data_IF_424686659747
#
_entry.id   IF_424686659747
#
_cell.length_a   1.000
_cell.length_b   1.000
_cell.length_c   1.000
_cell.angle_alpha   90.00
_cell.angle_beta   90.00
_cell.angle_gamma   90.00
#
_symmetry.space_group_name_H-M   'P 1'
#
loop_
_entity.id
_entity.type
_entity.pdbx_description
1 polymer ?
#
# COMPACT_ATOMS: atom_id res chain seq x y z
N UNK A 1 -47.96 3.43 -16.39
CA UNK A 1 -46.96 4.21 -15.88
C UNK A 1 -46.06 3.14 -15.34
N UNK A 2 -45.16 2.30 -15.54
CA UNK A 2 -44.39 1.54 -14.67
C UNK A 2 -43.23 2.56 -14.35
N UNK A 3 -43.25 2.95 -13.06
CA UNK A 3 -42.01 3.26 -12.15
C UNK A 3 -41.18 2.35 -11.89
N UNK A 4 -40.34 1.64 -12.38
CA UNK A 4 -39.08 0.94 -12.19
C UNK A 4 -37.82 2.13 -11.11
N UNK A 5 -38.32 2.20 -9.91
CA UNK A 5 -37.56 2.81 -9.08
C UNK A 5 -36.21 1.97 -9.08
N UNK A 6 -34.96 1.82 -9.40
CA UNK A 6 -34.08 1.78 -9.54
C UNK A 6 -33.52 1.77 -8.28
N UNK A 7 -33.32 0.88 -7.09
CA UNK A 7 -33.05 0.84 -5.75
C UNK A 7 -31.79 0.93 -5.68
N UNK A 8 -31.04 2.05 -5.68
CA UNK A 8 -29.68 2.40 -5.90
C UNK A 8 -29.48 2.70 -4.07
N UNK A 9 -28.95 1.63 -3.75
CA UNK A 9 -28.46 2.32 -1.94
C UNK A 9 -26.89 2.34 -2.02
N UNK A 10 -25.94 3.59 -1.75
CA UNK A 10 -25.23 4.17 -1.71
C UNK A 10 -24.72 4.46 0.07
N UNK A 11 -23.89 4.04 0.22
CA UNK A 11 -23.11 3.69 1.73
C UNK A 11 -22.04 4.86 1.58
N UNK A 12 -21.41 5.68 3.12
CA UNK A 12 -20.43 7.04 2.69
C UNK A 12 -20.07 6.61 3.86
N UNK A 13 -18.45 7.06 3.80
CA UNK A 13 -17.50 6.67 5.49
C UNK A 13 -18.19 8.02 6.42
N UNK A 14 -18.07 7.94 7.45
CA UNK A 14 -18.48 9.04 8.68
C UNK A 14 -17.15 9.96 8.34
N UNK A 15 -18.19 11.09 8.13
CA UNK A 15 -17.43 12.67 8.45
C UNK A 15 -16.09 12.15 9.22
N UNK A 16 -15.84 11.90 10.46
CA UNK A 16 -14.93 11.89 11.48
C UNK A 16 -13.82 10.63 10.66
N UNK A 17 -13.96 9.65 10.40
CA UNK A 17 -13.42 8.63 9.53
C UNK A 17 -11.77 9.61 8.38
N UNK A 18 -13.08 10.00 7.72
CA UNK A 18 -12.62 11.05 6.73
C UNK A 18 -11.78 11.65 7.34
N UNK A 19 -12.17 12.80 8.20
CA UNK A 19 -11.45 13.90 8.08
C UNK A 19 -10.52 13.63 9.09
N UNK A 20 -10.08 12.28 9.73
CA UNK A 20 -8.91 11.75 10.34
C UNK A 20 -7.88 11.16 9.27
N UNK A 21 -8.47 10.00 8.24
CA UNK A 21 -7.76 9.46 7.17
C UNK A 21 -7.06 10.99 6.39
N UNK A 22 -7.66 12.02 6.43
CA UNK A 22 -7.57 13.12 5.51
C UNK A 22 -6.60 13.49 5.94
N UNK A 23 -6.70 14.04 7.27
CA UNK A 23 -5.01 14.74 8.31
C UNK A 23 -4.06 13.77 7.98
N UNK A 24 -4.21 12.71 8.41
CA UNK A 24 -2.67 11.90 8.21
C UNK A 24 -2.43 11.63 7.43
N UNK A 25 -2.87 11.39 6.69
CA UNK A 25 -2.54 11.58 4.39
C UNK A 25 -1.87 13.28 4.07
N UNK A 26 -2.02 13.88 4.75
CA UNK A 26 -2.01 15.23 4.27
C UNK A 26 -0.50 15.59 5.14
N UNK A 27 -0.31 14.73 6.44
CA UNK A 27 0.46 15.05 7.56
C UNK A 27 1.85 13.77 6.82
N UNK A 28 1.29 12.98 6.26
CA UNK A 28 2.39 11.88 6.02
C UNK A 28 3.01 12.37 4.58
N UNK A 29 2.02 13.40 3.45
CA UNK A 29 2.68 14.25 2.16
C UNK A 29 3.77 15.18 2.24
N UNK A 30 3.09 16.00 3.97
CA UNK A 30 3.76 16.79 4.08
C UNK A 30 5.71 16.75 4.64
N UNK A 31 5.32 15.28 5.52
CA UNK A 31 6.63 14.76 5.97
C UNK A 31 7.34 14.02 5.09
N UNK A 32 6.64 13.76 3.79
CA UNK A 32 7.74 12.89 2.28
C UNK A 32 8.10 14.37 1.51
N UNK A 33 7.28 15.32 1.04
CA UNK A 33 8.08 16.36 0.33
C UNK A 33 8.94 17.06 1.57
N UNK A 34 8.76 17.41 2.75
CA UNK A 34 9.80 17.87 3.72
C UNK A 34 10.96 16.98 3.64
N UNK A 35 10.89 15.61 3.74
CA UNK A 35 12.23 15.26 3.73
C UNK A 35 12.95 15.22 2.47
N UNK A 36 11.99 14.83 1.06
CA UNK A 36 13.16 15.11 0.16
C UNK A 36 13.40 16.25 -0.43
N UNK A 37 12.70 17.55 -0.03
CA UNK A 37 13.22 18.99 -0.40
C UNK A 37 14.58 18.73 0.69
N UNK A 38 14.59 18.52 1.68
CA UNK A 38 15.85 18.59 2.49
C UNK A 38 16.98 17.32 1.90
N UNK A 39 16.45 16.48 1.86
CA UNK A 39 17.55 15.25 1.04
C UNK A 39 18.23 16.18 -0.54
N UNK A 40 17.29 16.76 -1.02
CA UNK A 40 17.77 17.30 -2.63
C UNK A 40 18.42 18.35 -2.27
N UNK A 41 18.19 19.56 -1.36
CA UNK A 41 18.92 20.65 -0.99
C UNK A 41 20.20 20.28 -0.50
N UNK A 42 20.51 18.78 0.25
CA UNK A 42 21.80 18.69 0.94
C UNK A 42 22.51 17.92 -0.24
N UNK A 43 22.21 16.92 -0.96
CA UNK A 43 22.43 16.61 -2.51
C UNK A 43 23.09 17.48 -3.29
N UNK A 44 22.37 18.75 -3.67
CA UNK A 44 23.06 19.51 -4.68
C UNK A 44 24.06 20.18 -3.97
N UNK A 45 24.40 20.35 -3.02
CA UNK A 45 25.05 20.96 -1.84
C UNK A 45 26.40 20.35 -1.84
N UNK A 46 26.36 19.04 -1.30
CA UNK A 46 27.20 17.79 -1.41
C UNK A 46 27.98 17.85 -3.49
N UNK A 47 27.08 17.79 -3.99
CA UNK A 47 27.16 17.89 -5.71
C UNK A 47 28.43 19.42 -5.62
N UNK A 48 28.29 20.09 -5.60
CA UNK A 48 28.93 21.50 -5.53
C UNK A 48 30.11 21.14 -5.23
N UNK A 49 30.30 20.32 -4.08
CA UNK A 49 31.50 20.07 -3.32
C UNK A 49 32.60 19.13 -3.93
N UNK A 50 32.14 18.17 -5.08
CA UNK A 50 32.42 16.94 -5.96
C UNK A 50 33.47 17.68 -6.80
N UNK A 51 34.94 17.30 -5.92
CA UNK A 51 36.27 18.02 -7.18
C UNK A 51 37.18 16.32 -7.67
N UNK A 52 36.36 15.18 -7.88
CA UNK A 52 36.35 13.97 -8.18
C UNK A 52 35.54 13.44 -9.35
N UNK A 53 36.66 13.26 -10.36
CA UNK A 53 36.26 12.28 -11.52
C UNK A 53 35.31 10.62 -11.51
N UNK A 54 34.77 10.89 -11.60
CA UNK A 54 33.98 9.22 -11.41
C UNK A 54 34.54 8.33 -11.30
N UNK A 55 34.88 7.58 -10.33
CA UNK A 55 35.74 6.29 -10.30
C UNK A 55 34.87 4.89 -10.11
N UNK A 56 34.97 3.68 -10.47
CA UNK A 56 34.35 2.53 -10.59
C UNK A 56 34.14 1.96 -8.85
N UNK A 57 34.90 2.69 -8.19
CA UNK A 57 34.72 2.34 -6.55
C UNK A 57 34.02 3.05 -5.64
N UNK A 58 32.97 2.62 -5.38
CA UNK A 58 32.60 3.58 -4.39
C UNK A 58 32.95 3.98 -3.14
N UNK A 59 33.18 6.10 -3.31
CA UNK A 59 33.64 6.30 -1.92
C UNK A 59 32.45 6.24 -1.35
N UNK A 60 32.87 6.80 0.26
CA UNK A 60 31.48 7.26 1.13
C UNK A 60 30.73 8.39 0.65
N UNK A 61 31.44 9.77 0.05
CA UNK A 61 30.40 10.45 -0.52
C UNK A 61 29.70 9.81 -1.70
N UNK A 62 29.96 8.82 -2.77
CA UNK A 62 29.13 8.42 -3.42
C UNK A 62 27.98 7.48 -2.87
N UNK A 63 28.71 6.65 -1.79
CA UNK A 63 27.44 6.22 -1.32
C UNK A 63 26.26 7.13 -0.65
N UNK A 64 26.97 8.54 0.22
CA UNK A 64 25.78 9.43 0.56
C UNK A 64 25.25 10.09 -0.65
N UNK A 65 25.49 10.59 -1.46
CA UNK A 65 25.05 11.27 -2.60
C UNK A 65 23.69 10.13 -2.95
N UNK A 66 24.50 9.22 -3.79
CA UNK A 66 23.16 7.98 -3.58
C UNK A 66 22.27 7.69 -2.82
N UNK A 67 22.73 7.79 -1.88
CA UNK A 67 21.73 7.76 -0.38
C UNK A 67 20.48 9.03 -0.56
N UNK A 68 20.84 10.19 -0.90
CA UNK A 68 20.26 11.48 -0.77
C UNK A 68 19.28 12.12 -1.90
N UNK A 69 19.63 11.45 -3.41
CA UNK A 69 19.08 10.68 -4.28
C UNK A 69 18.03 9.87 -4.54
N UNK A 70 18.28 8.71 -3.76
CA UNK A 70 17.31 8.17 -3.45
C UNK A 70 16.35 8.16 -2.95
N UNK A 71 16.87 8.81 -1.13
CA UNK A 71 15.92 9.03 -0.36
C UNK A 71 14.80 10.34 -0.84
N UNK A 72 15.49 11.51 -1.31
CA UNK A 72 14.18 12.38 -2.18
C UNK A 72 13.80 11.81 -3.84
N UNK A 73 13.86 10.88 -4.41
CA UNK A 73 13.22 9.97 -5.46
C UNK A 73 11.52 9.12 -4.56
N UNK A 74 12.31 8.71 -2.94
CA UNK A 74 11.50 8.06 -2.35
C UNK A 74 10.03 8.85 -1.87
N UNK A 75 10.80 9.81 -1.30
CA UNK A 75 9.55 10.69 -0.95
C UNK A 75 8.51 11.92 -1.91
N UNK A 76 8.90 12.33 -2.95
CA UNK A 76 8.63 12.84 -3.82
C UNK A 76 7.88 11.27 -4.72
N UNK A 77 8.29 10.32 -4.92
CA UNK A 77 7.68 9.53 -5.69
C UNK A 77 6.14 8.84 -4.57
N UNK A 78 6.33 8.83 -2.84
CA UNK A 78 5.75 8.34 -2.26
C UNK A 78 4.48 9.63 -2.07
N UNK A 79 4.76 10.63 -1.86
CA UNK A 79 4.24 11.98 -1.94
C UNK A 79 2.67 11.60 -2.92
N UNK A 80 3.34 11.42 -4.49
CA UNK A 80 2.49 11.34 -4.89
C UNK A 80 1.58 9.77 -4.64
N UNK A 81 1.69 9.10 -4.44
CA UNK A 81 0.80 8.04 -3.91
C UNK A 81 -0.19 8.47 -2.72
N UNK A 82 0.60 9.32 -2.00
CA UNK A 82 -0.51 9.55 -1.19
C UNK A 82 -1.28 10.66 -1.47
N UNK A 83 -1.27 11.53 -2.56
CA UNK A 83 -1.83 12.52 -2.98
C UNK A 83 -2.79 11.81 -4.09
N UNK A 84 -2.37 10.72 -4.79
CA UNK A 84 -3.46 10.18 -5.23
C UNK A 84 -4.60 9.26 -4.62
N UNK A 85 -3.86 8.79 -3.36
CA UNK A 85 -4.69 8.17 -2.17
C UNK A 85 -5.78 8.85 -1.71
N UNK A 86 -5.26 10.71 -1.19
CA UNK A 86 -6.66 11.64 -0.97
C UNK A 86 -7.30 11.98 -1.93
N UNK A 87 -7.41 11.98 -3.27
CA UNK A 87 -8.48 12.03 -4.27
C UNK A 87 -9.25 10.81 -4.56
N UNK A 88 -8.54 9.76 -4.47
CA UNK A 88 -9.64 8.38 -4.16
C UNK A 88 -10.56 8.42 -2.64
N UNK A 89 -9.50 9.05 -1.52
CA UNK A 89 -10.60 8.88 -0.77
C UNK A 89 -12.07 10.12 -0.53
N UNK A 90 -11.14 11.49 -1.29
CA UNK A 90 -12.07 12.93 -1.16
C UNK A 90 -13.40 11.88 -2.48
N UNK A 91 -12.77 11.07 -3.34
CA UNK A 91 -13.83 10.61 -4.19
C UNK A 91 -14.91 9.31 -3.56
N UNK A 92 -14.21 8.57 -2.92
CA UNK A 92 -15.12 8.16 -1.64
C UNK A 92 -16.07 8.62 -0.98
N UNK A 93 -16.10 9.20 -0.43
CA UNK A 93 -16.70 10.41 0.80
C UNK A 93 -18.02 11.16 -0.72
N UNK A 94 -17.28 11.32 -1.70
CA UNK A 94 -18.17 12.04 -2.48
C UNK A 94 -19.47 11.38 -3.19
N UNK A 95 -19.07 10.16 -3.52
CA UNK A 95 -19.73 9.45 -4.42
C UNK A 95 -20.21 8.07 -3.88
N UNK A 96 -19.70 7.95 -2.42
CA UNK A 96 -19.96 6.66 -1.87
C UNK A 96 -19.03 5.61 -2.17
N UNK A 97 -18.66 4.48 -1.19
CA UNK A 97 -17.71 4.02 -1.14
C UNK A 97 -18.35 2.23 -1.21
N UNK A 98 -19.78 2.19 -0.95
CA UNK A 98 -20.12 0.62 -1.18
C UNK A 98 -21.86 1.12 -1.93
N UNK A 99 -21.95 0.18 -3.25
CA UNK A 99 -23.54 0.87 -3.50
C UNK A 99 -23.82 -0.51 -3.90
N UNK A 100 -24.91 -0.91 -3.91
CA UNK A 100 -25.75 -1.97 -4.06
C UNK A 100 -26.72 -1.24 -5.46
N UNK A 101 -25.91 -1.78 -6.98
CA UNK A 101 -27.10 -1.05 -8.01
C UNK A 101 -27.68 -1.86 -8.81
N UNK A 102 -28.69 -2.02 -7.93
CA UNK A 102 -29.73 -2.43 -8.72
C UNK A 102 -29.62 -3.99 -8.03
N UNK A 103 -30.23 -5.13 -8.39
CA UNK A 103 -30.59 -6.42 -7.60
C UNK A 103 -29.14 -7.13 -8.03
N UNK A 104 -28.35 -6.83 -8.63
CA UNK A 104 -27.63 -7.29 -10.16
C UNK A 104 -26.47 -7.41 -9.32
N UNK A 105 -25.59 -6.08 -9.40
CA UNK A 105 -24.31 -5.61 -9.16
C UNK A 105 -23.93 -4.78 -8.04
N UNK A 106 -22.90 -5.30 -7.11
CA UNK A 106 -22.25 -4.62 -6.09
C UNK A 106 -21.01 -3.66 -6.59
N UNK A 107 -21.01 -2.59 -6.21
CA UNK A 107 -19.71 -1.71 -6.66
C UNK A 107 -19.20 -1.01 -5.32
N UNK A 108 -18.18 -1.18 -5.12
CA UNK A 108 -17.11 -1.61 -3.98
C UNK A 108 -15.96 -0.22 -4.37
N UNK A 109 -15.69 0.54 -3.70
CA UNK A 109 -14.68 1.35 -3.68
C UNK A 109 -13.49 1.30 -2.76
N UNK A 110 -12.14 1.27 -2.83
CA UNK A 110 -11.39 0.86 -1.57
C UNK A 110 -10.52 2.20 -1.40
N UNK A 111 -11.29 2.31 -0.08
CA UNK A 111 -10.62 3.60 0.71
C UNK A 111 -10.32 3.32 2.18
N UNK A 112 -9.80 2.17 2.40
CA UNK A 112 -9.73 1.95 3.62
C UNK A 112 -8.44 2.75 4.37
N UNK A 113 -8.16 3.21 5.36
CA UNK A 113 -7.15 3.94 6.33
C UNK A 113 -5.44 2.74 6.23
N UNK A 114 -6.07 1.46 5.57
CA UNK A 114 -5.15 0.52 5.55
C UNK A 114 -4.14 0.83 4.31
N UNK A 115 -4.90 1.48 3.45
CA UNK A 115 -3.64 1.84 2.16
C UNK A 115 -2.93 2.57 2.38
N UNK A 116 -3.08 3.59 3.67
CA UNK A 116 -2.07 4.43 3.91
C UNK A 116 -0.28 3.75 4.70
N UNK A 117 -1.38 2.92 5.40
CA UNK A 117 -0.36 1.72 5.65
C UNK A 117 0.60 1.30 4.65
N UNK A 118 0.07 0.81 3.64
CA UNK A 118 0.36 -0.07 3.08
C UNK A 118 1.62 0.44 2.07
N UNK A 119 1.13 1.63 1.62
CA UNK A 119 1.89 3.08 1.22
C UNK A 119 3.38 2.89 1.88
N UNK A 120 3.37 3.20 3.29
CA UNK A 120 4.30 3.54 4.01
C UNK A 120 4.98 1.97 3.91
N UNK A 121 4.23 0.79 4.23
CA UNK A 121 5.38 -0.51 3.79
C UNK A 121 6.18 -0.74 2.70
N UNK A 122 5.71 -0.31 1.64
CA UNK A 122 6.50 -0.17 0.48
C UNK A 122 7.55 0.72 -0.08
N UNK A 123 7.28 2.18 0.76
CA UNK A 123 8.45 2.81 1.13
C UNK A 123 9.40 2.40 2.08
N UNK A 124 9.03 2.02 3.05
CA UNK A 124 10.20 1.08 3.87
C UNK A 124 10.83 -0.15 3.53
N UNK A 125 9.99 -0.61 2.50
CA UNK A 125 10.91 -2.38 2.12
C UNK A 125 11.70 -1.20 0.68
N UNK A 126 11.20 -0.04 0.13
CA UNK A 126 12.11 -0.17 -0.86
C UNK A 126 13.54 0.66 -0.41
N UNK A 127 13.73 1.38 0.71
CA UNK A 127 14.30 2.03 1.22
C UNK A 127 15.13 1.13 1.98
N UNK A 128 14.82 -0.21 3.00
CA UNK A 128 15.49 -1.18 3.08
C UNK A 128 16.86 -1.90 2.11
N UNK A 129 15.24 -2.23 1.05
CA UNK A 129 16.40 -3.27 0.12
C UNK A 129 18.12 -2.12 -0.67
N UNK A 130 17.62 -0.58 -0.62
CA UNK A 130 18.64 0.31 -1.19
C UNK A 130 19.61 -0.05 -0.22
N UNK A 131 19.31 0.11 1.01
CA UNK A 131 20.43 0.48 1.92
C UNK A 131 21.41 -0.95 1.97
N UNK A 132 20.72 -2.27 1.82
CA UNK A 132 20.94 -3.65 1.48
C UNK A 132 21.46 -3.50 0.11
N UNK A 133 21.62 -3.26 -0.61
CA UNK A 133 22.43 -3.27 -2.09
C UNK A 133 23.42 -2.21 -1.88
N UNK A 134 23.62 -1.11 -1.01
CA UNK A 134 24.60 -0.25 -0.62
C UNK A 134 25.65 -0.56 0.62
N UNK A 135 25.23 -1.52 1.36
CA UNK A 135 25.56 -2.58 2.00
C UNK A 135 26.05 -3.26 1.31
N UNK A 136 25.80 -4.41 0.63
CA UNK A 136 26.54 -5.20 -0.44
C UNK A 136 27.78 -4.89 -1.56
N UNK A 137 27.62 -3.24 -1.25
CA UNK A 137 28.91 -2.81 -2.02
C UNK A 137 29.87 -2.32 -1.95
N UNK A 138 29.71 -1.93 -0.42
CA UNK A 138 30.73 -1.75 0.84
C UNK A 138 32.35 -2.57 0.59
N UNK A 139 31.92 -3.66 0.48
CA UNK A 139 33.64 -4.46 0.23
C UNK A 139 34.21 -4.52 -0.93
N UNK A 140 33.88 -3.97 -1.85
CA UNK A 140 34.58 -3.73 -3.01
C UNK A 140 35.37 -2.70 -2.47
N UNK A 141 35.24 -1.57 -1.63
CA UNK A 141 35.97 -0.32 -1.20
C UNK A 141 37.37 -1.11 -0.20
N UNK A 142 37.05 -2.16 0.21
CA UNK A 142 37.79 -3.01 1.29
C UNK A 142 39.12 -3.83 0.17
N UNK A 143 38.81 -4.17 -0.73
CA UNK A 143 39.83 -4.77 -1.93
C UNK A 143 41.07 -3.89 -1.97
N UNK A 144 40.56 -2.43 -2.16
CA UNK A 144 41.67 -1.41 -2.86
C UNK A 144 42.19 -0.99 -1.48
N UNK A 145 41.64 -1.04 0.14
CA UNK A 145 42.20 -0.89 1.45
C UNK A 145 43.38 -2.15 1.41
N UNK A 146 42.88 -2.83 1.14
CA UNK A 146 44.02 -4.50 1.75
C UNK A 146 44.49 -4.60 0.96
N UNK A 147 44.93 -4.24 -0.67
CA UNK A 147 46.26 -4.15 -1.51
C UNK A 147 47.01 -3.19 -1.00
N UNK A 148 46.87 -2.55 -0.17
CA UNK A 148 47.79 -0.97 0.23
C UNK A 148 48.38 -1.34 1.96
N UNK A 149 48.32 -2.53 2.19
CA UNK A 149 48.85 -3.03 3.81
C UNK A 149 50.72 -3.54 3.40
N UNK A 150 51.28 -3.19 4.21
CA UNK A 150 52.55 -3.46 4.28
C UNK A 150 52.72 -4.40 4.23
N UNK A 151 52.37 -5.60 5.29
CA UNK A 151 52.72 -6.86 4.94
C UNK A 151 52.18 -7.92 4.10
N UNK A 152 53.12 -8.39 3.19
CA UNK A 152 52.02 -9.39 2.08
C UNK A 152 51.52 -9.98 2.27
N UNK A 153 51.61 -10.92 3.60
CA UNK A 153 50.89 -12.01 4.33
C UNK A 153 49.52 -11.28 4.65
N UNK A 154 49.25 -10.35 5.04
CA UNK A 154 48.28 -9.93 5.44
C UNK A 154 47.64 -8.98 4.40
N UNK A 155 48.86 -8.21 3.86
CA UNK A 155 47.48 -8.21 2.43
C UNK A 155 47.12 -9.09 1.88
N UNK A 156 47.78 -10.02 1.79
CA UNK A 156 46.66 -11.74 0.94
C UNK A 156 45.53 -12.29 1.35
N UNK A 157 45.73 -12.42 2.73
CA UNK A 157 44.77 -12.42 3.27
C UNK A 157 43.59 -11.75 3.80
N UNK A 158 43.56 -10.98 3.74
CA UNK A 158 42.75 -9.76 3.85
C UNK A 158 42.34 -9.27 2.38
N UNK A 159 42.51 -9.21 1.52
CA UNK A 159 42.40 -9.07 -0.27
C UNK A 159 41.38 -10.53 -0.17
N UNK A 160 42.00 -11.79 0.11
CA UNK A 160 41.23 -12.68 -0.27
C UNK A 160 40.02 -12.59 0.46
N UNK A 161 39.98 -12.54 1.89
CA UNK A 161 38.15 -12.31 2.57
C UNK A 161 37.80 -10.59 1.93
N UNK A 162 38.19 -9.76 1.61
CA UNK A 162 37.10 -8.77 0.94
C UNK A 162 36.75 -9.39 -0.75
N UNK A 163 37.13 -10.53 -1.19
CA UNK A 163 36.95 -10.87 -1.96
C UNK A 163 35.76 -11.92 -2.26
N UNK A 164 36.35 -12.12 -1.38
CA UNK A 164 34.95 -13.63 -0.87
C UNK A 164 33.74 -13.02 -0.56
N UNK A 165 34.06 -11.43 0.46
CA UNK A 165 32.66 -10.65 1.24
C UNK A 165 32.06 -9.74 -0.53
N UNK A 166 32.91 -9.72 -1.08
CA UNK A 166 32.52 -8.80 -2.40
C UNK A 166 31.62 -9.58 -3.06
N UNK A 167 31.71 -10.69 -3.27
CA UNK A 167 31.09 -11.78 -3.61
C UNK A 167 29.88 -11.77 -3.33
N UNK A 168 29.56 -12.23 -1.96
CA UNK A 168 28.72 -12.23 -0.90
C UNK A 168 27.71 -11.02 -0.98
N UNK A 169 28.54 -9.83 -1.19
CA UNK A 169 27.86 -8.69 -1.04
C UNK A 169 27.20 -8.42 -2.67
N UNK A 170 27.73 -8.42 -3.56
CA UNK A 170 27.50 -8.50 -5.06
C UNK A 170 25.87 -9.67 -4.94
N UNK A 171 25.78 -10.46 -4.85
CA UNK A 171 24.82 -11.22 -4.71
C UNK A 171 23.57 -10.93 -3.69
N UNK A 172 23.70 -10.09 -2.67
CA UNK A 172 22.68 -9.57 -2.22
C UNK A 172 22.09 -8.08 -2.47
N UNK A 173 23.33 -7.37 -3.23
CA UNK A 173 23.37 -6.12 -4.23
C UNK A 173 22.05 -6.22 -5.23
N UNK A 174 22.62 -7.34 -5.83
CA UNK A 174 21.66 -7.70 -7.23
C UNK A 174 20.15 -8.00 -6.66
N UNK A 175 19.98 -9.09 -5.79
CA UNK A 175 18.45 -10.46 -5.22
C UNK A 175 17.98 -8.26 -4.60
N UNK A 176 18.60 -7.17 -4.26
CA UNK A 176 17.94 -6.26 -3.66
C UNK A 176 17.40 -5.32 -4.68
N UNK A 177 18.26 -5.41 -5.35
CA UNK A 177 17.69 -4.27 -7.25
C UNK A 177 16.92 -4.90 -7.72
N UNK A 178 16.81 -6.34 -8.04
CA UNK A 178 15.62 -7.28 -8.37
C UNK A 178 14.35 -6.73 -7.69
N UNK A 179 13.95 -6.56 -6.39
CA UNK A 179 13.15 -6.31 -5.58
C UNK A 179 12.56 -4.88 -5.82
N UNK A 180 13.14 -3.71 -5.97
CA UNK A 180 13.17 -2.44 -6.47
C UNK A 180 12.50 -2.46 -7.60
N UNK A 181 13.26 -2.93 -8.64
CA UNK A 181 12.41 -3.21 -9.89
C UNK A 181 11.32 -4.37 -9.67
N UNK A 182 10.68 -5.19 -9.51
CA UNK A 182 9.54 -5.42 -8.53
C UNK A 182 8.95 -4.87 -8.04
N UNK A 183 9.05 -3.52 -7.29
CA UNK A 183 8.29 -3.20 -6.37
C UNK A 183 8.32 -1.83 -7.34
N UNK A 184 8.72 -1.35 -7.84
CA UNK A 184 8.06 0.03 -9.02
C UNK A 184 7.26 -0.87 -9.99
N UNK A 185 7.16 -1.89 -10.21
CA UNK A 185 5.73 -2.58 -11.85
C UNK A 185 4.93 -2.84 -10.63
N UNK A 186 4.91 -3.51 -9.16
CA UNK A 186 4.19 -3.10 -8.08
C UNK A 186 3.09 -2.00 -7.95
N UNK A 187 3.84 -0.93 -7.91
CA UNK A 187 4.10 0.87 -7.12
C UNK A 187 2.61 1.11 -8.53
N UNK A 188 3.47 0.74 -9.42
CA UNK A 188 2.88 1.12 -10.93
C UNK A 188 1.14 0.73 -10.96
N UNK A 189 1.20 -0.66 -10.77
CA UNK A 189 -0.73 -1.67 -10.87
C UNK A 189 -1.24 -1.55 -9.74
N UNK A 190 -0.25 -0.95 -8.67
CA UNK A 190 -1.10 -0.34 -7.11
C UNK A 190 -1.93 1.26 -7.83
N UNK A 191 -0.86 1.66 -7.75
CA UNK A 191 -1.38 3.23 -8.33
C UNK A 191 -2.83 3.32 -9.15
N UNK A 192 -2.80 2.46 -10.26
CA UNK A 192 -3.96 2.28 -11.21
C UNK A 192 -4.96 1.56 -10.62
N UNK A 193 -5.00 0.99 -9.14
CA UNK A 193 -5.91 0.21 -9.07
C UNK A 193 -6.62 0.87 -7.58
N UNK A 194 -5.77 2.00 -7.28
CA UNK A 194 -5.82 2.51 -5.54
C UNK A 194 -7.06 3.60 -6.00
N UNK A 195 -8.86 3.27 -5.36
CA UNK A 195 -9.11 4.30 -4.98
C UNK A 195 -10.37 3.82 -6.50
N UNK A 196 -9.92 2.76 -7.59
CA UNK A 196 -11.06 2.44 -8.51
C UNK A 196 -12.34 1.49 -7.82
N UNK A 197 -13.33 2.09 -8.56
CA UNK A 197 -14.09 1.30 -8.17
C UNK A 197 -14.34 -0.21 -9.00
N UNK A 198 -14.40 -0.88 -8.24
CA UNK A 198 -15.19 -1.97 -8.77
C UNK A 198 -16.58 -2.62 -8.90
N UNK A 199 -17.13 -2.53 -9.86
CA UNK A 199 -18.27 -3.13 -10.11
C UNK A 199 -18.48 -5.18 -10.34
N UNK A 200 -18.98 -5.84 -8.96
CA UNK A 200 -18.93 -7.26 -9.53
C UNK A 200 -20.50 -7.57 -9.81
N UNK A 201 -21.07 -8.81 -10.50
CA UNK A 201 -21.77 -9.38 -10.85
C UNK A 201 -22.42 -10.00 -9.42
N UNK A 202 -23.65 -9.68 -9.08
CA UNK A 202 -24.01 -10.94 -7.84
C UNK A 202 -24.08 -12.41 -9.01
N UNK A 203 -23.02 -12.91 -8.72
CA UNK A 203 -23.51 -14.32 -9.68
C UNK A 203 -22.93 -15.42 -8.49
N UNK A 204 -22.77 -16.58 -9.14
CA UNK A 204 -22.35 -17.80 -7.61
C UNK A 204 -20.70 -17.83 -7.80
N UNK A 205 -19.95 -16.94 -8.68
CA UNK A 205 -18.56 -16.29 -8.38
C UNK A 205 -18.03 -15.76 -7.48
N UNK A 206 -19.07 -14.88 -7.00
CA UNK A 206 -19.01 -13.91 -6.39
C UNK A 206 -18.88 -14.49 -4.85
N UNK A 207 -17.85 -14.13 -3.88
CA UNK A 207 -17.66 -14.15 -2.55
C UNK A 207 -17.85 -12.78 -2.17
N UNK A 208 -18.61 -12.72 -0.60
CA UNK A 208 -18.50 -12.04 0.21
C UNK A 208 -18.09 -12.65 1.28
N UNK A 209 -16.51 -12.29 1.97
CA UNK A 209 -16.12 -12.68 3.20
C UNK A 209 -16.45 -11.33 4.10
N UNK A 210 -16.85 -11.88 5.91
CA UNK A 210 -16.68 -11.20 6.90
C UNK A 210 -15.94 -11.64 7.49
N UNK A 211 -14.82 -10.65 7.66
CA UNK A 211 -13.32 -11.29 8.79
C UNK A 211 -13.50 -9.76 9.93
N UNK A 212 -13.89 -9.86 10.80
CA UNK A 212 -14.04 -9.17 11.94
C UNK A 212 -15.09 -7.94 11.72
N UNK A 213 -14.26 -6.89 11.24
CA UNK A 213 -14.50 -5.55 10.44
C UNK A 213 -14.50 -5.43 9.09
N UNK A 214 -13.89 -6.42 8.71
CA UNK A 214 -13.53 -6.61 6.99
C UNK A 214 -14.57 -7.23 6.19
N UNK A 215 -14.91 -6.46 5.45
CA UNK A 215 -15.93 -6.51 4.63
C UNK A 215 -15.01 -7.15 2.85
N UNK A 216 -15.24 -8.29 2.69
CA UNK A 216 -13.87 -8.44 1.51
C UNK A 216 -15.16 -9.02 0.56
N UNK A 217 -14.71 -8.11 -0.81
CA UNK A 217 -15.37 -8.77 -2.48
C UNK A 217 -14.18 -9.73 -3.11
N UNK A 218 -14.92 -10.55 -3.40
CA UNK A 218 -13.74 -11.47 -4.14
C UNK A 218 -14.60 -12.38 -5.21
N UNK A 219 -13.96 -12.32 -6.52
CA UNK A 219 -14.78 -12.49 -7.68
C UNK A 219 -13.16 -13.03 -8.54
N UNK A 220 -13.46 -14.09 -9.86
CA UNK A 220 -13.07 -14.77 -10.24
C UNK A 220 -12.35 -13.59 -11.21
N UNK A 221 -10.99 -13.32 -11.58
CA UNK A 221 -9.89 -12.69 -12.36
C UNK A 221 -10.11 -10.87 -12.34
N UNK A 222 -11.18 -10.13 -11.63
CA UNK A 222 -11.58 -9.12 -10.49
C UNK A 222 -10.73 -9.04 -9.51
N UNK A 223 -9.92 -7.51 -9.10
CA UNK A 223 -9.26 -7.18 -8.26
C UNK A 223 -9.76 -7.86 -6.69
N UNK A 224 -9.27 -8.00 -5.67
CA UNK A 224 -10.02 -8.25 -4.74
C UNK A 224 -10.09 -6.86 -3.93
N UNK A 225 -10.83 -6.72 -3.41
CA UNK A 225 -11.77 -4.99 -2.35
C UNK A 225 -11.69 -5.21 -1.32
N UNK A 226 -10.99 -4.81 -0.51
CA UNK A 226 -10.90 -4.99 1.01
C UNK A 226 -12.09 -3.10 1.78
N UNK A 227 -13.06 -3.34 2.21
CA UNK A 227 -13.67 -2.51 2.98
C UNK A 227 -13.43 -2.57 4.71
N UNK A 228 -12.88 -1.69 5.16
CA UNK A 228 -13.29 -1.70 6.20
C UNK A 228 -14.64 -1.14 6.62
N UNK A 229 -15.32 -2.06 7.32
CA UNK A 229 -16.66 -1.44 8.71
C UNK A 229 -16.91 -0.37 9.05
N UNK A 230 -15.73 -0.27 10.63
CA UNK A 230 -15.24 0.81 10.95
C UNK A 230 -15.60 2.15 10.23
N UNK A 231 -15.44 2.42 9.23
CA UNK A 231 -15.61 3.51 8.57
C UNK A 231 -16.82 4.06 8.70
N UNK A 232 -17.91 3.27 8.71
CA UNK A 232 -18.97 3.49 8.55
C UNK A 232 -19.81 3.76 9.41
N UNK A 233 -21.10 4.29 9.62
CA UNK A 233 -22.01 4.62 11.14
C UNK A 233 -22.23 3.56 11.46
N UNK A 234 -22.54 2.85 13.07
CA UNK A 234 -22.95 1.81 13.08
C UNK A 234 -24.29 1.75 12.48
N UNK A 235 -25.18 2.67 12.71
CA UNK A 235 -26.28 2.81 11.84
C UNK A 235 -26.13 2.26 9.98
N UNK A 236 -25.14 2.66 9.59
CA UNK A 236 -25.07 2.67 8.38
C UNK A 236 -24.18 1.36 8.23
N UNK A 237 -23.33 0.79 9.06
CA UNK A 237 -22.73 -0.80 9.15
C UNK A 237 -23.96 -1.79 9.57
N UNK A 238 -24.93 -1.65 10.45
CA UNK A 238 -26.19 -2.74 10.57
C UNK A 238 -27.26 -2.60 9.39
N UNK A 239 -27.60 -1.26 8.88
CA UNK A 239 -28.00 -1.36 7.24
C UNK A 239 -27.42 -2.07 6.49
N UNK A 240 -26.12 -1.65 6.01
CA UNK A 240 -25.80 -2.60 4.77
C UNK A 240 -25.74 -3.74 5.32
N UNK A 241 -25.23 -4.51 6.46
CA UNK A 241 -25.16 -5.73 6.65
C UNK A 241 -26.45 -6.25 6.70
N UNK A 242 -27.29 -5.80 7.11
CA UNK A 242 -29.10 -6.53 6.97
C UNK A 242 -29.66 -6.29 5.30
N UNK A 243 -29.41 -5.26 4.12
CA UNK A 243 -29.55 -5.15 3.37
C UNK A 243 -28.98 -6.23 2.21
N UNK A 244 -27.33 -7.08 3.00
CA UNK A 244 -26.45 -7.45 2.45
C UNK A 244 -27.07 -9.07 2.57
N UNK A 245 -27.94 -9.90 3.83
CA UNK A 245 -28.11 -10.77 4.36
C UNK A 245 -29.46 -10.67 3.65
N UNK A 246 -30.87 -9.64 3.35
CA UNK A 246 -31.74 -9.44 2.44
C UNK A 246 -31.26 -9.70 1.34
N UNK A 247 -30.78 -9.60 0.55
CA UNK A 247 -30.44 -9.70 -1.03
C UNK A 247 -29.51 -10.75 -0.92
N UNK A 248 -29.12 -11.18 -0.41
CA UNK A 248 -28.58 -12.94 -0.55
C UNK A 248 -29.53 -14.07 -0.49
N UNK A 249 -30.74 -13.73 0.70
CA UNK A 249 -31.73 -14.35 0.54
C UNK A 249 -32.53 -14.34 -0.25
N UNK A 250 -33.10 -13.44 -0.79
CA UNK A 250 -33.90 -12.81 -1.60
C UNK A 250 -33.42 -12.94 -3.20
N UNK A 251 -31.67 -13.47 -3.37
CA UNK A 251 -31.30 -14.02 -4.34
C UNK A 251 -31.04 -15.48 -4.39
N UNK A 252 -31.49 -16.41 -3.83
CA UNK A 252 -31.80 -17.60 -3.44
C UNK A 252 -30.32 -18.17 -3.69
N UNK A 253 -29.95 -17.49 -2.79
CA UNK A 253 -28.29 -18.13 -2.31
C UNK A 253 -27.26 -18.18 -3.49
N UNK A 254 -27.54 -17.33 -4.41
CA UNK A 254 -26.94 -17.47 -5.54
C UNK A 254 -25.43 -17.05 -6.10
N UNK A 255 -24.67 -16.17 -4.82
CA UNK A 255 -23.93 -16.04 -4.71
C UNK A 255 -23.30 -16.47 -2.66
N UNK A 256 -21.90 -16.38 -2.91
CA UNK A 256 -21.90 -16.65 -1.45
C UNK A 256 -21.23 -15.77 -0.05
N UNK A 257 -21.98 -16.13 0.74
CA UNK A 257 -21.90 -14.78 1.74
C UNK A 257 -21.29 -15.74 3.12
N UNK A 258 -19.87 -15.48 3.20
CA UNK A 258 -19.12 -16.13 4.60
C UNK A 258 -19.49 -15.11 5.65
N UNK A 259 -19.38 -15.78 6.80
CA UNK A 259 -19.32 -14.83 8.13
C UNK A 259 -18.41 -15.17 9.24
N UNK A 260 -17.84 -14.51 9.62
CA UNK A 260 -17.30 -15.59 10.89
C UNK A 260 -17.94 -15.22 11.76
N UNK A 261 -18.34 -16.49 12.97
CA UNK A 261 -19.59 -16.31 13.39
C UNK A 261 -19.14 -15.90 14.90
N UNK A 262 -17.91 -15.60 15.03
CA UNK A 262 -17.02 -15.21 16.33
C UNK A 262 -17.03 -13.50 16.04
N UNK A 263 -17.03 -13.27 15.06
CA UNK A 263 -17.59 -11.57 15.10
C UNK A 263 -18.43 -10.63 15.74
N UNK A 264 -17.96 -9.98 16.47
CA UNK A 264 -19.38 -8.89 17.07
C UNK A 264 -20.09 -8.26 15.55
N UNK A 265 -19.45 -7.86 14.78
CA UNK A 265 -20.30 -7.99 13.22
C UNK A 265 -21.61 -8.57 13.18
N UNK A 266 -21.52 -10.59 13.53
CA UNK A 266 -22.13 -11.29 13.06
C UNK A 266 -23.48 -10.82 13.71
N UNK A 267 -23.12 -10.76 15.25
CA UNK A 267 -23.82 -10.72 16.51
C UNK A 267 -24.96 -9.27 16.35
N UNK A 268 -24.23 -8.35 15.86
CA UNK A 268 -25.12 -7.21 15.27
C UNK A 268 -25.98 -7.45 14.36
N UNK A 269 -26.18 -8.54 13.55
CA UNK A 269 -27.07 -8.73 12.56
C UNK A 269 -28.22 -9.36 13.36
N UNK A 270 -27.90 -10.47 13.95
CA UNK A 270 -29.05 -11.14 14.79
C UNK A 270 -29.80 -10.39 15.56
N UNK A 271 -29.28 -8.92 16.27
CA UNK A 271 -29.85 -8.18 17.07
C UNK A 271 -30.67 -7.02 16.26
N UNK A 272 -29.71 -7.06 14.83
CA UNK A 272 -31.05 -5.84 13.75
C UNK A 272 -32.50 -6.89 13.31
N UNK A 273 -31.85 -8.20 13.22
CA UNK A 273 -33.01 -9.32 13.04
C UNK A 273 -34.41 -9.11 13.59
N UNK A 274 -33.59 -9.10 14.87
CA UNK A 274 -34.67 -9.39 15.86
C UNK A 274 -35.42 -8.31 16.56
N UNK A 275 -34.75 -7.44 16.12
CA UNK A 275 -35.37 -5.88 16.38
C UNK A 275 -36.27 -5.33 14.91
N UNK A 276 -36.37 -5.72 13.61
CA UNK A 276 -37.24 -5.79 12.73
C UNK A 276 -38.68 -6.74 13.27
N UNK A 277 -38.42 -7.85 13.89
CA UNK A 277 -39.17 -8.42 14.11
C UNK A 277 -40.43 -8.41 14.77
N UNK A 278 -39.85 -7.46 16.07
CA UNK A 278 -40.50 -6.89 17.14
C UNK A 278 -41.21 -5.57 16.92
N UNK A 279 -41.44 -4.86 15.67
CA UNK A 279 -41.48 -3.67 15.14
C UNK A 279 -42.75 -3.62 14.19
#
# INVERSE_FOLDING_TARGET
MIFTTTHTHTFYPKPSSYAHTRLLGWLMCAALLLCATITLILSIHIWGTYTHSFKPYLKWQDALEYSLWFISFLGIGGAILVMRFLVAAHDGFRKGTFSFIEDTQIAVRDTSFGNLGSIFWVLNAAFWCFIAALVGLVPIILIEWTIRLSPFLLSLVSTGLAIVLSLAGLVVSVISISFIVIGVVGIFSFSNKLGATHAYTMDNKLTIRLDGSILTAIYPDMPEVMLDLNSFAQRDQRFLLSLLHEQWDKADHCWNLEWDEASPMYQLVQVSERESVYA
#
